data_IF_259537266742
#
_entry.id   IF_259537266742
#
_cell.length_a   1.000
_cell.length_b   1.000
_cell.length_c   1.000
_cell.angle_alpha   90.00
_cell.angle_beta   90.00
_cell.angle_gamma   90.00
#
_symmetry.space_group_name_H-M   'P 1'
#
loop_
_entity.id
_entity.type
_entity.pdbx_description
1 polymer ?
#
# COMPACT_ATOMS: atom_id res chain seq x y z
N UNK A 1 37.27 14.31 9.24
CA UNK A 1 37.35 12.91 9.36
C UNK A 1 36.42 12.04 10.35
N UNK A 2 35.41 11.58 9.98
CA UNK A 2 34.15 11.60 10.15
C UNK A 2 32.56 10.38 8.95
N UNK A 3 33.55 9.95 8.55
CA UNK A 3 32.83 9.27 7.32
C UNK A 3 32.43 7.68 7.18
N UNK A 4 33.34 7.24 8.56
CA UNK A 4 32.76 5.82 8.89
C UNK A 4 31.86 5.12 9.36
N UNK A 5 30.60 6.26 10.35
CA UNK A 5 29.98 5.76 10.95
C UNK A 5 28.49 4.96 9.87
N UNK A 6 28.65 6.06 8.49
CA UNK A 6 27.39 5.70 7.99
C UNK A 6 27.81 4.51 7.07
N UNK A 7 28.38 4.09 6.74
CA UNK A 7 28.35 2.84 5.94
C UNK A 7 28.35 1.40 6.57
N UNK A 8 28.77 1.75 8.04
CA UNK A 8 28.43 -0.13 8.55
C UNK A 8 26.92 0.24 9.15
N UNK A 9 26.10 1.32 9.08
CA UNK A 9 25.03 1.19 9.05
C UNK A 9 23.78 0.82 7.65
N UNK A 10 24.76 1.41 6.47
CA UNK A 10 23.94 0.83 5.86
C UNK A 10 24.31 -0.41 4.90
N UNK A 11 25.50 -1.25 5.48
CA UNK A 11 25.61 -2.21 5.23
C UNK A 11 24.43 -3.71 5.90
N UNK A 12 24.14 -3.49 7.15
CA UNK A 12 23.29 -3.90 7.87
C UNK A 12 21.91 -3.34 7.47
N UNK A 13 21.78 -2.23 7.68
CA UNK A 13 20.28 -2.13 6.55
C UNK A 13 20.39 -2.92 5.23
N UNK A 14 21.21 -2.82 4.23
CA UNK A 14 20.84 -4.12 2.77
C UNK A 14 21.29 -5.21 3.30
N UNK A 15 21.37 -6.24 4.54
CA UNK A 15 21.19 -7.60 5.01
C UNK A 15 19.70 -7.82 5.21
N UNK A 16 18.94 -7.06 5.92
CA UNK A 16 17.58 -6.69 6.84
C UNK A 16 16.73 -6.14 5.34
N UNK A 17 16.84 -5.48 4.79
CA UNK A 17 15.96 -5.12 3.49
C UNK A 17 15.82 -6.51 2.56
N UNK A 18 14.40 -6.65 2.45
CA UNK A 18 13.29 -7.72 1.47
C UNK A 18 14.91 -7.75 0.02
N UNK A 19 14.44 -8.68 -0.53
CA UNK A 19 15.17 -8.58 -2.04
C UNK A 19 14.16 -7.58 -2.81
N UNK A 20 14.21 -7.07 -3.97
CA UNK A 20 13.55 -6.16 -4.58
C UNK A 20 11.89 -6.84 -5.30
N UNK A 21 12.21 -7.77 -5.55
CA UNK A 21 11.10 -8.76 -5.88
C UNK A 21 10.01 -8.69 -4.70
N UNK A 22 10.58 -9.31 -3.35
CA UNK A 22 10.05 -9.13 -2.32
C UNK A 22 9.15 -7.48 -1.63
N UNK A 23 10.35 -6.62 -2.35
CA UNK A 23 9.76 -5.73 -1.60
C UNK A 23 8.46 -5.07 -2.80
N UNK A 24 8.70 -5.37 -4.19
CA UNK A 24 7.23 -5.19 -5.49
C UNK A 24 6.20 -5.79 -5.15
N UNK A 25 6.22 -7.03 -4.70
CA UNK A 25 5.19 -8.29 -4.45
C UNK A 25 4.21 -7.48 -3.21
N UNK A 26 5.33 -7.41 -2.06
CA UNK A 26 5.07 -6.90 -0.83
C UNK A 26 4.14 -5.46 -1.01
N UNK A 27 4.28 -4.11 -1.74
CA UNK A 27 3.86 -3.01 -1.89
C UNK A 27 2.60 -3.08 -3.30
N UNK A 28 2.84 -4.09 -4.17
CA UNK A 28 1.59 -4.36 -5.24
C UNK A 28 0.39 -5.19 -4.21
N UNK A 29 0.58 -5.66 -3.17
CA UNK A 29 -0.69 -6.52 -2.42
C UNK A 29 -1.17 -5.37 -1.33
N UNK A 30 -0.36 -4.70 -0.68
CA UNK A 30 -0.83 -3.67 -0.28
C UNK A 30 -1.96 -2.69 -1.46
N UNK A 31 -1.24 -1.99 -2.39
CA UNK A 31 -1.99 -1.03 -2.93
C UNK A 31 -3.56 -1.84 -3.52
N UNK A 32 -3.22 -3.05 -4.08
CA UNK A 32 -4.27 -3.94 -4.33
C UNK A 32 -5.57 -4.65 -3.20
N UNK A 33 -4.92 -4.40 -2.17
CA UNK A 33 -5.67 -4.66 -0.43
C UNK A 33 -6.45 -3.25 0.02
N UNK A 34 -5.33 -2.09 -1.14
CA UNK A 34 -5.91 -0.89 -0.34
C UNK A 34 -7.46 -0.72 -1.44
N UNK A 35 -7.04 -0.47 -3.11
CA UNK A 35 -8.06 -0.38 -4.03
C UNK A 35 -9.08 -1.66 -3.60
N UNK A 36 -9.20 -2.54 -3.08
CA UNK A 36 -9.91 -3.38 -2.97
C UNK A 36 -11.05 -3.02 -1.77
N UNK A 37 -10.42 -2.53 -0.56
CA UNK A 37 -10.83 -2.12 0.55
C UNK A 37 -11.96 -0.64 0.17
N UNK A 38 -11.15 0.12 -0.65
CA UNK A 38 -11.87 1.12 -1.27
C UNK A 38 -12.97 1.27 -1.91
N UNK A 39 -13.32 -0.01 -2.54
CA UNK A 39 -14.24 -0.33 -3.25
C UNK A 39 -15.37 -0.70 -3.06
N UNK A 40 -14.61 -1.95 -2.65
CA UNK A 40 -15.24 -3.15 -1.96
C UNK A 40 -16.30 -3.28 -0.22
N UNK A 41 -15.65 -2.33 0.58
CA UNK A 41 -16.12 -2.47 1.97
C UNK A 41 -17.13 -2.38 2.17
N UNK A 42 -18.09 -2.74 3.10
CA UNK A 42 -19.45 -2.00 3.53
C UNK A 42 -19.45 -1.39 4.81
N UNK A 43 -19.29 0.18 3.99
CA UNK A 43 -19.22 1.26 5.08
C UNK A 43 -20.73 1.91 4.84
N UNK A 44 -21.54 2.29 5.96
CA UNK A 44 -22.81 3.12 6.07
C UNK A 44 -22.61 4.44 4.88
N UNK A 45 -23.33 4.92 3.84
CA UNK A 45 -23.04 5.79 2.82
C UNK A 45 -23.39 7.21 3.39
N UNK A 46 -23.63 7.17 4.98
CA UNK A 46 -23.42 8.30 5.36
C UNK A 46 -22.16 8.84 6.21
N UNK A 47 -21.46 8.02 6.19
CA UNK A 47 -19.70 7.99 6.31
C UNK A 47 -18.98 7.36 5.11
N UNK A 48 -18.99 7.53 4.50
CA UNK A 48 -18.38 7.01 2.88
C UNK A 48 -18.23 8.03 2.49
N UNK A 49 -16.83 8.62 2.33
CA UNK A 49 -16.40 9.55 1.49
C UNK A 49 -16.19 9.03 0.12
N UNK A 50 -15.97 7.81 -0.15
CA UNK A 50 -15.55 7.12 -1.74
C UNK A 50 -16.90 6.62 -2.08
N UNK A 51 -18.44 6.81 -0.97
CA UNK A 51 -19.02 6.35 -2.14
C UNK A 51 -19.81 6.73 -3.44
N UNK A 52 -19.31 7.96 -3.81
CA UNK A 52 -19.16 8.64 -5.34
C UNK A 52 -18.82 8.16 -5.92
N UNK A 53 -17.07 7.86 -5.43
CA UNK A 53 -15.83 7.17 -6.23
C UNK A 53 -16.53 5.77 -6.83
N UNK A 54 -17.22 4.87 -6.11
CA UNK A 54 -17.68 4.16 -6.14
C UNK A 54 -18.89 3.48 -7.68
N UNK A 55 -19.76 5.14 -7.18
CA UNK A 55 -20.64 4.83 -8.22
C UNK A 55 -20.24 5.22 -9.33
N UNK A 56 -18.99 6.01 -9.62
CA UNK A 56 -18.50 6.25 -10.99
C UNK A 56 -17.59 4.77 -11.71
N UNK A 57 -17.49 4.02 -10.61
CA UNK A 57 -16.62 2.70 -11.85
C UNK A 57 -17.62 1.48 -11.85
N UNK A 58 -17.49 1.58 -12.80
CA UNK A 58 -18.30 0.60 -13.74
C UNK A 58 -18.16 -0.74 -13.18
N UNK A 59 -18.73 -1.81 -12.47
CA UNK A 59 -18.79 -2.97 -11.58
C UNK A 59 -18.83 -2.80 -10.34
N UNK A 60 -18.66 -2.11 -9.69
CA UNK A 60 -18.53 -1.75 -7.93
C UNK A 60 -20.24 -1.99 -7.28
N UNK A 61 -20.78 -2.62 -7.21
CA UNK A 61 -21.95 -2.48 -6.60
C UNK A 61 -21.98 -2.06 -5.38
N UNK A 62 -22.99 -0.60 -5.20
CA UNK A 62 -22.88 -0.08 -3.55
C UNK A 62 -24.53 0.21 -3.42
N UNK A 63 -25.20 -0.60 -4.16
CA UNK A 63 -26.52 -1.09 -3.49
C UNK A 63 -27.57 -2.02 -4.07
#
# INVERSE_FOLDING_TARGET
MTTQAFSNLSDRAVRWTLSTPVQSALYLSLCGLTLWTVYFTTYPAMHNQVHSLRHHTLTVSCH
#
